data_IF_691041272940
#
_entry.id   IF_691041272940
#
_cell.length_a   1.000
_cell.length_b   1.000
_cell.length_c   1.000
_cell.angle_alpha   90.00
_cell.angle_beta   90.00
_cell.angle_gamma   90.00
#
_symmetry.space_group_name_H-M   'P 1'
#
loop_
_entity.id
_entity.type
_entity.pdbx_description
1 polymer ?
#
# COMPACT_ATOMS: atom_id res chain seq x y z
N UNK A 1 17.65 28.16 9.54
CA UNK A 1 18.48 28.77 8.94
C UNK A 1 17.29 29.40 7.74
N UNK A 2 16.77 30.49 7.87
CA UNK A 2 15.79 30.68 6.58
C UNK A 2 15.09 29.94 5.74
N UNK A 3 13.38 29.84 5.60
CA UNK A 3 13.04 29.12 4.86
C UNK A 3 13.18 27.88 3.80
N UNK A 4 14.17 27.14 4.23
CA UNK A 4 14.58 26.00 3.19
C UNK A 4 14.21 25.09 4.43
N UNK A 5 13.03 24.00 3.98
CA UNK A 5 12.77 22.87 4.66
C UNK A 5 13.87 21.73 4.62
N UNK A 6 14.48 21.35 5.73
CA UNK A 6 15.33 20.48 5.56
C UNK A 6 15.37 19.15 5.78
N UNK A 7 13.59 18.52 6.33
CA UNK A 7 12.92 17.78 6.41
C UNK A 7 11.76 17.85 7.22
N UNK A 8 11.02 17.01 7.14
CA UNK A 8 9.69 16.84 7.81
C UNK A 8 9.81 15.57 8.95
N UNK A 9 9.12 15.27 9.75
CA UNK A 9 8.92 14.02 10.93
C UNK A 9 7.28 13.71 11.16
N UNK A 10 7.26 13.13 10.47
CA UNK A 10 5.67 12.90 11.11
C UNK A 10 5.56 12.68 12.59
N UNK A 11 5.96 11.53 13.34
CA UNK A 11 5.88 12.27 14.63
C UNK A 11 7.23 11.88 15.44
N UNK A 12 7.09 12.35 16.76
CA UNK A 12 8.07 12.27 18.00
C UNK A 12 6.84 11.71 18.90
N UNK A 13 7.65 10.32 19.45
CA UNK A 13 6.83 9.85 20.73
C UNK A 13 7.43 9.71 21.80
N UNK A 14 7.29 10.58 22.78
CA UNK A 14 8.02 9.67 24.35
C UNK A 14 7.60 8.74 24.60
N UNK A 15 8.10 7.29 24.53
CA UNK A 15 7.84 6.57 24.82
C UNK A 15 7.79 6.01 26.51
N UNK A 16 6.77 6.17 27.55
CA UNK A 16 6.49 6.58 28.88
C UNK A 16 7.42 5.32 29.68
N UNK A 17 7.13 3.91 29.07
CA UNK A 17 7.71 2.95 29.91
C UNK A 17 9.62 3.04 29.78
N UNK A 18 10.12 2.90 28.49
CA UNK A 18 11.34 3.20 28.44
C UNK A 18 12.29 4.75 28.36
N UNK A 19 11.44 5.42 28.05
CA UNK A 19 11.65 7.41 28.32
C UNK A 19 12.40 7.58 27.45
N UNK A 20 12.37 6.67 25.73
CA UNK A 20 13.35 7.08 25.14
C UNK A 20 12.06 8.19 23.92
N UNK A 21 12.93 8.65 23.20
CA UNK A 21 12.26 9.62 22.05
C UNK A 21 12.40 8.76 20.92
N UNK A 22 11.21 8.33 20.37
CA UNK A 22 11.05 7.85 19.13
C UNK A 22 10.60 8.48 17.69
N UNK A 23 11.23 7.89 16.68
CA UNK A 23 11.26 8.89 15.78
C UNK A 23 9.83 7.86 14.22
N UNK A 24 8.58 8.15 14.30
CA UNK A 24 7.45 6.92 13.83
C UNK A 24 7.41 7.72 12.10
N UNK A 25 7.97 7.03 11.12
CA UNK A 25 7.27 7.39 9.78
C UNK A 25 6.43 6.38 9.62
N UNK A 26 5.07 7.53 8.73
CA UNK A 26 3.53 6.53 8.80
C UNK A 26 3.77 6.69 6.98
N UNK A 27 2.94 5.60 6.83
CA UNK A 27 2.38 5.77 5.26
C UNK A 27 1.56 4.55 5.08
N UNK A 28 0.20 5.41 4.05
CA UNK A 28 -0.51 4.44 3.89
C UNK A 28 -0.39 4.02 2.44
N UNK A 29 -0.51 2.37 2.23
CA UNK A 29 0.03 2.17 0.89
C UNK A 29 -0.40 1.24 0.36
N UNK A 30 -0.76 0.87 -0.22
CA UNK A 30 -1.50 -0.54 -1.68
C UNK A 30 -0.72 -0.67 -2.48
N UNK A 31 0.00 -1.82 -2.55
CA UNK A 31 0.87 -2.22 -3.24
C UNK A 31 -0.09 -3.76 -4.26
N UNK A 32 0.37 -3.47 -5.44
CA UNK A 32 0.04 -4.71 -6.72
C UNK A 32 1.53 -5.35 -6.51
N UNK A 33 1.26 -7.06 -6.17
CA UNK A 33 2.88 -7.83 -6.98
C UNK A 33 2.51 -8.47 -8.39
N UNK A 34 3.28 -8.20 -8.71
CA UNK A 34 3.34 -8.74 -10.25
C UNK A 34 4.80 -9.73 -10.25
N UNK A 35 4.78 -10.80 -11.15
CA UNK A 35 5.54 -11.83 -11.47
C UNK A 35 6.55 -12.47 -10.15
N UNK A 36 7.70 -12.33 -9.66
CA UNK A 36 8.16 -13.30 -8.89
C UNK A 36 7.98 -12.78 -7.28
N UNK A 37 7.19 -11.32 -7.09
CA UNK A 37 6.94 -10.58 -6.02
C UNK A 37 8.11 -10.56 -5.27
N UNK A 38 9.05 -9.91 -5.93
CA UNK A 38 10.12 -9.37 -5.53
C UNK A 38 10.01 -7.74 -5.03
N UNK A 39 10.63 -6.99 -4.06
CA UNK A 39 10.69 -6.20 -4.03
C UNK A 39 10.64 -4.68 -4.45
N UNK A 40 11.04 -5.07 -5.77
CA UNK A 40 11.00 -4.13 -6.81
C UNK A 40 9.91 -4.42 -7.39
N UNK A 41 8.85 -5.38 -7.38
CA UNK A 41 7.98 -5.59 -8.52
C UNK A 41 6.57 -5.55 -7.69
N UNK A 42 6.51 -5.05 -7.21
CA UNK A 42 5.25 -4.44 -6.02
C UNK A 42 4.88 -3.04 -6.19
N UNK A 43 4.55 -2.13 -6.88
CA UNK A 43 3.74 -1.31 -7.34
C UNK A 43 2.53 -0.73 -7.02
N UNK A 44 2.54 0.31 -6.58
CA UNK A 44 1.42 1.25 -6.35
C UNK A 44 0.57 1.61 -7.11
N UNK A 45 -0.61 2.44 -6.68
CA UNK A 45 -1.89 2.83 -7.89
C UNK A 45 -0.86 3.31 -8.83
N UNK A 46 -0.27 3.95 -8.69
CA UNK A 46 1.16 4.81 -9.46
C UNK A 46 2.08 3.99 -9.59
N UNK A 47 2.53 3.18 -10.71
CA UNK A 47 3.89 2.33 -11.13
C UNK A 47 4.87 2.55 -10.83
N UNK A 48 5.04 4.22 -10.66
CA UNK A 48 5.97 4.67 -10.31
C UNK A 48 6.74 4.49 -8.85
N UNK A 49 5.55 4.50 -7.78
CA UNK A 49 5.72 4.16 -6.40
C UNK A 49 5.73 2.93 -6.41
N UNK A 50 7.38 2.39 -6.42
CA UNK A 50 7.23 0.95 -5.59
C UNK A 50 7.49 0.45 -4.38
N UNK A 51 7.51 -0.34 -3.66
CA UNK A 51 7.81 -1.16 -2.29
C UNK A 51 9.22 -0.71 -1.95
N UNK A 52 9.77 -1.39 -2.91
CA UNK A 52 11.37 -1.04 -2.58
C UNK A 52 12.09 0.96 -3.10
N UNK A 53 11.34 1.38 -3.31
CA UNK A 53 11.09 2.55 -3.80
C UNK A 53 11.37 3.48 -2.28
N UNK A 54 9.71 3.07 -1.24
CA UNK A 54 8.98 3.79 -0.70
C UNK A 54 10.35 3.10 0.63
N UNK A 55 10.77 2.22 0.73
CA UNK A 55 11.61 1.46 2.00
C UNK A 55 12.56 1.84 1.78
N UNK A 56 13.42 2.20 0.68
CA UNK A 56 14.90 3.00 0.11
C UNK A 56 14.62 4.53 0.80
N UNK A 57 13.22 5.21 0.31
CA UNK A 57 13.00 6.38 1.27
C UNK A 57 13.21 6.51 2.64
N UNK A 58 12.68 5.81 3.43
CA UNK A 58 12.76 5.87 4.85
C UNK A 58 14.19 5.71 5.27
N UNK A 59 14.70 4.79 4.73
CA UNK A 59 15.95 4.69 5.37
C UNK A 59 17.12 5.54 5.06
N UNK A 60 16.76 5.89 3.84
CA UNK A 60 17.83 7.27 3.44
C UNK A 60 17.60 8.06 3.10
N UNK A 61 16.32 8.72 3.56
CA UNK A 61 15.96 10.21 3.35
C UNK A 61 15.29 10.57 5.23
N UNK A 62 14.47 9.39 5.07
CA UNK A 62 13.09 10.27 6.58
C UNK A 62 14.35 9.86 7.59
N UNK A 63 15.12 8.37 7.81
CA UNK A 63 15.92 8.21 9.18
C UNK A 63 16.88 8.82 9.49
N UNK A 64 17.49 9.97 8.91
CA UNK A 64 18.73 10.72 8.76
C UNK A 64 18.48 11.92 10.11
N UNK A 65 17.78 12.09 10.72
CA UNK A 65 17.59 13.15 11.75
C UNK A 65 17.82 11.87 12.92
N UNK A 66 18.69 12.48 13.50
CA UNK A 66 19.14 12.01 14.75
C UNK A 66 18.85 12.46 16.43
N UNK A 67 18.65 13.85 15.84
CA UNK A 67 18.35 14.88 17.18
C UNK A 67 17.16 16.07 16.14
N UNK A 68 16.39 16.47 17.04
CA UNK A 68 15.58 17.72 17.13
C UNK A 68 16.40 19.15 17.91
N UNK A 69 15.75 20.05 17.96
CA UNK A 69 16.12 21.15 18.61
C UNK A 69 16.39 21.38 20.22
N UNK A 70 15.33 19.73 20.28
CA UNK A 70 14.52 19.33 21.72
C UNK A 70 15.19 18.26 22.25
N UNK A 71 15.37 17.33 21.87
CA UNK A 71 15.33 16.09 21.34
C UNK A 71 16.20 15.04 20.81
N UNK A 72 16.73 14.20 21.35
CA UNK A 72 17.88 13.32 20.80
C UNK A 72 17.13 12.40 20.52
N UNK A 73 16.59 11.53 19.14
CA UNK A 73 16.06 10.42 18.61
C UNK A 73 16.97 9.67 19.49
N UNK A 74 16.40 8.26 20.25
CA UNK A 74 16.84 7.03 20.33
C UNK A 74 16.28 5.76 19.66
N UNK A 75 15.23 5.98 18.53
CA UNK A 75 14.71 4.58 18.41
C UNK A 75 14.10 5.50 16.99
N UNK A 76 13.90 4.45 15.87
CA UNK A 76 13.44 5.04 14.61
C UNK A 76 12.20 3.74 13.86
N UNK A 77 11.05 3.95 13.45
CA UNK A 77 10.26 3.17 13.08
C UNK A 77 9.58 3.37 11.53
N UNK A 78 9.54 2.66 10.78
CA UNK A 78 8.47 2.93 9.48
C UNK A 78 7.57 1.85 9.59
N UNK A 79 6.37 2.65 9.80
CA UNK A 79 5.07 2.20 9.43
C UNK A 79 4.31 2.13 8.78
N UNK A 80 4.02 1.13 7.50
CA UNK A 80 3.50 1.04 6.12
C UNK A 80 2.14 0.57 7.14
N UNK A 81 1.27 0.76 6.55
CA UNK A 81 -0.31 0.89 7.10
C UNK A 81 -0.71 0.54 5.36
N UNK A 82 -1.99 -0.60 5.55
CA UNK A 82 -2.36 -0.88 3.73
C UNK A 82 -2.28 -2.30 3.67
N UNK A 83 -2.62 -2.72 2.56
CA UNK A 83 -2.71 -3.86 1.75
C UNK A 83 -1.63 -4.48 0.82
N UNK A 84 -1.14 -5.43 0.98
CA UNK A 84 -0.35 -6.24 0.03
C UNK A 84 -1.88 -7.33 -0.69
N UNK A 85 -1.91 -7.06 -2.18
CA UNK A 85 -2.34 -8.10 -3.00
C UNK A 85 -1.92 -8.53 -4.50
N UNK A 86 -1.81 -9.72 -4.24
CA UNK A 86 -1.14 -11.01 -5.17
C UNK A 86 -1.94 -10.66 -6.59
N UNK A 87 -1.77 -10.95 -7.60
CA UNK A 87 -2.09 -11.35 -8.55
C UNK A 87 -3.61 -12.27 -9.20
N UNK A 88 -4.09 -11.86 -9.62
CA UNK A 88 -5.36 -12.91 -9.84
C UNK A 88 -5.05 -14.48 -9.50
N UNK A 89 -4.26 -14.96 -10.61
CA UNK A 89 -3.92 -16.38 -10.32
C UNK A 89 -2.40 -16.58 -10.11
N UNK A 90 -2.13 -15.93 -9.13
CA UNK A 90 -0.72 -16.45 -7.92
C UNK A 90 -1.15 -17.33 -6.85
N UNK A 91 0.06 -18.44 -7.22
CA UNK A 91 -0.05 -19.74 -6.60
C UNK A 91 0.47 -19.48 -4.93
N UNK A 92 0.16 -19.62 -3.84
CA UNK A 92 0.47 -19.41 -2.91
C UNK A 92 2.15 -19.83 -2.35
N UNK A 93 2.12 -20.85 -3.21
CA UNK A 93 3.28 -21.79 -3.09
C UNK A 93 5.12 -21.12 -3.69
N UNK A 94 4.55 -19.95 -4.19
CA UNK A 94 5.16 -18.90 -5.00
C UNK A 94 5.95 -17.57 -4.13
N UNK A 95 4.69 -17.23 -2.89
CA UNK A 95 4.68 -16.52 -1.84
C UNK A 95 6.34 -16.05 -1.42
N UNK A 96 7.05 -15.05 -1.53
CA UNK A 96 8.44 -15.10 -0.54
C UNK A 96 8.02 -14.95 0.87
N UNK A 97 8.98 -15.71 1.69
CA UNK A 97 9.08 -15.72 3.23
C UNK A 97 8.95 -14.19 3.71
N UNK A 98 9.38 -13.15 3.41
CA UNK A 98 9.33 -11.74 4.04
C UNK A 98 8.34 -11.48 4.22
N UNK A 99 6.98 -12.02 3.38
CA UNK A 99 5.72 -11.71 3.43
C UNK A 99 4.72 -12.26 4.59
N UNK A 100 3.89 -11.89 5.45
CA UNK A 100 3.67 -12.00 6.34
C UNK A 100 2.02 -12.76 5.73
N UNK A 101 1.89 -13.97 5.60
CA UNK A 101 0.81 -14.48 5.04
C UNK A 101 -0.15 -15.33 6.13
N UNK A 102 0.49 -14.91 7.86
CA UNK A 102 -0.73 -14.62 8.62
C UNK A 102 -1.79 -13.29 8.21
N UNK A 103 -1.28 -12.73 7.98
CA UNK A 103 -2.04 -11.04 7.84
C UNK A 103 -3.09 -11.43 6.24
N UNK A 104 -4.10 -10.79 6.49
CA UNK A 104 -4.85 -11.07 5.21
C UNK A 104 -4.17 -10.05 3.67
N UNK A 105 -4.14 -11.00 2.45
CA UNK A 105 -3.19 -10.49 1.85
C UNK A 105 -4.83 -10.24 0.37
N UNK A 106 -4.94 -8.80 -0.54
CA UNK A 106 -6.01 -9.02 -1.41
C UNK A 106 -5.53 -9.51 -2.39
N UNK A 107 -6.51 -9.52 -3.71
CA UNK A 107 -6.27 -10.05 -5.33
C UNK A 107 -5.86 -8.99 -6.00
N UNK A 108 -5.47 -8.57 -7.24
CA UNK A 108 -5.86 -7.76 -7.80
C UNK A 108 -5.55 -8.40 -9.35
N UNK A 109 -6.27 -8.20 -10.33
CA UNK A 109 -6.55 -8.39 -11.46
C UNK A 109 -7.18 -7.43 -12.17
N UNK A 110 -7.01 -7.45 -13.76
CA UNK A 110 -7.77 -6.67 -14.82
C UNK A 110 -9.19 -7.33 -15.09
N UNK A 111 -9.56 -8.58 -14.78
CA UNK A 111 -10.85 -9.02 -14.98
C UNK A 111 -11.83 -8.62 -14.34
N UNK A 112 -13.36 -8.68 -14.59
CA UNK A 112 -13.83 -8.57 -13.96
C UNK A 112 -14.55 -10.14 -13.09
N UNK A 113 -14.64 -10.65 -11.96
CA UNK A 113 -15.07 -11.79 -10.85
C UNK A 113 -16.38 -11.87 -11.97
N UNK A 114 -16.64 -13.32 -11.18
CA UNK A 114 -18.52 -13.88 -11.26
C UNK A 114 -18.71 -13.26 -10.16
N UNK A 115 -18.22 -13.66 -9.15
CA UNK A 115 -18.69 -13.53 -8.02
C UNK A 115 -19.33 -11.90 -7.24
N UNK A 116 -20.28 -11.51 -6.69
CA UNK A 116 -20.85 -10.38 -6.22
C UNK A 116 -19.98 -9.50 -5.51
N UNK A 117 -19.23 -8.51 -6.10
CA UNK A 117 -18.36 -7.94 -5.14
C UNK A 117 -19.11 -6.48 -4.98
N UNK A 118 -18.87 -5.68 -4.10
CA UNK A 118 -19.34 -4.05 -3.06
C UNK A 118 -18.43 -3.23 -3.82
N UNK A 119 -18.20 -2.45 -4.15
CA UNK A 119 -17.39 -1.14 -4.54
C UNK A 119 -17.10 -0.48 -3.44
N UNK A 120 -16.05 0.00 -2.97
CA UNK A 120 -15.57 0.29 -1.29
C UNK A 120 -15.29 1.89 -1.90
N UNK A 121 -15.73 2.41 -1.10
CA UNK A 121 -15.39 4.05 -1.01
C UNK A 121 -14.22 4.47 -0.66
N UNK A 122 -13.44 5.47 -0.91
CA UNK A 122 -12.03 5.48 -0.75
C UNK A 122 -12.01 5.48 1.25
N UNK A 123 -12.90 6.37 1.87
CA UNK A 123 -12.15 5.76 3.78
C UNK A 123 -12.75 4.27 3.81
N UNK A 124 -13.29 3.78 3.08
CA UNK A 124 -13.72 2.54 3.54
C UNK A 124 -12.39 1.57 3.33
N UNK A 125 -11.41 2.23 2.61
CA UNK A 125 -9.91 1.79 2.28
C UNK A 125 -8.63 1.33 3.60
N UNK A 126 -9.34 2.04 4.61
CA UNK A 126 -8.54 2.35 5.94
C UNK A 126 -9.12 0.78 6.88
N UNK A 127 -10.24 0.65 6.62
CA UNK A 127 -11.10 0.35 7.83
C UNK A 127 -12.32 -0.75 6.70
N UNK A 128 -11.63 -1.62 6.14
CA UNK A 128 -12.12 -2.62 4.66
C UNK A 128 -13.55 -3.67 5.40
N UNK A 129 -13.24 -3.63 6.77
CA UNK A 129 -14.11 -4.58 7.64
C UNK A 129 -15.17 -4.58 7.89
N UNK A 130 -15.28 -2.91 8.39
CA UNK A 130 -16.66 -2.16 8.62
C UNK A 130 -17.51 -2.01 7.24
N UNK A 131 -18.76 -2.31 7.62
CA UNK A 131 -20.07 -2.36 6.50
C UNK A 131 -19.72 -1.59 5.57
N UNK A 132 -19.79 -2.14 4.09
CA UNK A 132 -19.34 -1.25 3.26
C UNK A 132 -20.86 -0.73 2.61
N UNK A 133 -20.87 0.69 2.63
CA UNK A 133 -22.16 1.69 2.69
C UNK A 133 -22.45 1.12 0.71
N UNK A 134 -21.74 0.51 0.16
CA UNK A 134 -22.04 0.69 -1.23
C UNK A 134 -22.84 -0.60 -1.66
N UNK A 135 -23.50 -0.83 -3.04
CA UNK A 135 -24.69 -1.74 -3.07
C UNK A 135 -23.48 -3.16 -4.71
N UNK A 136 -23.74 -3.35 -5.13
CA UNK A 136 -23.54 -4.55 -5.67
C UNK A 136 -22.91 -3.83 -6.76
N UNK A 137 -21.68 -4.03 -6.97
CA UNK A 137 -21.00 -3.53 -8.61
C UNK A 137 -21.48 -3.78 -9.68
N UNK A 138 -22.26 -3.04 -10.16
CA UNK A 138 -23.09 -3.28 -11.41
C UNK A 138 -21.59 -2.94 -12.60
N UNK A 139 -20.85 -1.44 -12.51
CA UNK A 139 -19.77 -1.33 -13.08
C UNK A 139 -18.54 -0.89 -12.52
N UNK A 140 -17.50 -1.61 -13.31
CA UNK A 140 -15.78 -1.90 -12.99
C UNK A 140 -15.53 -0.63 -13.83
N UNK A 141 -14.91 -0.19 -12.11
CA UNK A 141 -13.39 0.98 -12.84
C UNK A 141 -12.42 0.84 -11.59
N UNK A 142 -11.03 1.45 -11.97
CA UNK A 142 -10.18 0.92 -11.10
C UNK A 142 -10.90 1.62 -9.18
N UNK A 143 -10.21 0.74 -9.05
CA UNK A 143 -10.77 0.75 -7.42
C UNK A 143 -10.50 -0.48 -6.77
N UNK A 144 -10.85 -0.49 -5.20
CA UNK A 144 -11.03 -1.68 -4.34
C UNK A 144 -12.56 -2.05 -4.08
N UNK A 145 -12.64 -3.45 -4.14
CA UNK A 145 -13.88 -4.41 -4.37
C UNK A 145 -14.21 -5.38 -3.16
N UNK A 146 -15.21 -5.43 -2.12
CA UNK A 146 -14.85 -6.88 -1.32
C UNK A 146 -16.45 -7.44 -1.44
N UNK A 147 -15.81 -8.68 -1.19
CA UNK A 147 -16.97 -9.59 -1.52
C UNK A 147 -16.77 -9.88 0.01
N UNK A 148 -18.33 -10.04 0.59
CA UNK A 148 -18.53 -10.64 1.94
C UNK A 148 -18.91 -12.06 2.19
N UNK A 149 -19.28 -12.55 1.15
CA UNK A 149 -20.31 -13.61 1.15
C UNK A 149 -19.07 -15.36 0.68
N UNK A 150 -17.91 -15.31 0.35
CA UNK A 150 -16.38 -15.94 0.81
C UNK A 150 -15.67 -15.38 1.44
N UNK A 151 -14.82 -16.24 2.09
CA UNK A 151 -13.27 -15.71 2.98
C UNK A 151 -12.87 -13.99 2.57
N UNK A 152 -12.76 -13.52 3.11
CA UNK A 152 -12.95 -11.78 2.76
C UNK A 152 -12.28 -11.72 1.31
N UNK A 153 -12.43 -11.87 0.74
CA UNK A 153 -11.62 -11.57 -1.02
C UNK A 153 -12.16 -9.87 -0.86
N UNK A 154 -11.03 -9.23 -0.99
CA UNK A 154 -10.35 -8.03 -1.28
C UNK A 154 -9.97 -7.71 -2.81
N UNK A 155 -10.35 -7.35 -3.80
CA UNK A 155 -10.40 -7.18 -5.40
C UNK A 155 -9.74 -5.68 -5.42
N UNK A 156 -8.56 -5.33 -6.12
CA UNK A 156 -8.21 -4.33 -6.66
C UNK A 156 -8.37 -4.59 -8.09
N UNK A 157 -9.35 -4.02 -8.55
CA UNK A 157 -9.33 -3.81 -10.00
C UNK A 157 -8.84 -3.14 -10.64
N UNK A 158 -8.02 -3.07 -11.73
CA UNK A 158 -6.99 -2.01 -12.59
C UNK A 158 -7.34 -2.48 -14.36
N UNK A 159 -8.29 -1.61 -14.77
CA UNK A 159 -8.69 -1.53 -16.36
C UNK A 159 -7.78 -1.48 -17.17
N UNK A 160 -7.23 -2.94 -17.85
CA UNK A 160 -6.11 -3.02 -18.94
C UNK A 160 -6.16 -1.42 -19.28
N UNK A 161 -4.26 -1.29 -19.42
CA UNK A 161 -4.42 0.18 -20.08
C UNK A 161 -4.39 -0.14 -21.59
N UNK A 162 -5.47 0.93 -21.92
CA UNK A 162 -5.35 0.84 -23.69
C UNK A 162 -4.09 1.14 -23.84
N UNK A 163 -3.75 0.36 -24.80
CA UNK A 163 -2.36 0.49 -25.47
C UNK A 163 -3.18 1.75 -27.09
N UNK A 164 -3.47 2.85 -26.90
CA UNK A 164 -3.41 3.80 -28.10
C UNK A 164 -2.39 3.27 -28.91
N UNK A 165 -2.46 2.73 -29.61
CA UNK A 165 -1.83 2.55 -31.18
C UNK A 165 -1.73 3.60 -31.87
N UNK A 166 -0.52 4.47 -31.40
CA UNK A 166 -0.15 5.83 -32.25
C UNK A 166 -0.35 5.28 -33.93
N UNK A 167 -1.52 5.07 -34.71
CA UNK A 167 -1.64 4.77 -35.82
C UNK A 167 -0.73 6.25 -36.68
N UNK A 168 0.47 6.32 -37.04
CA UNK A 168 1.24 7.14 -37.67
C UNK A 168 0.82 6.89 -38.64
N UNK A 169 -0.23 7.79 -39.06
CA UNK A 169 -0.40 7.71 -40.52
C UNK A 169 0.63 9.14 -41.57
N UNK A 170 0.92 8.22 -42.46
CA UNK A 170 1.87 8.78 -43.46
C UNK A 170 1.56 10.38 -44.00
#
# INVERSE_FOLDING_TARGET
DGARTTGELDFLIKNTETNQIEHWEVALKYYLGENELNLSEWFGLNRQDTLQRKLRHFTQRQFQFSETSQYTIQRKFAVMKGQLYLPEHHYASSIPEWINTSRRLGQWGTIIPVLPYYRLQRHEWLCPDQHPSSQTAEWWSNGLYHNADTEPMFYMFRQPALLFSSTASK
#
